data_IF_075620432973
#
_entry.id   IF_075620432973
#
_cell.length_a   1.000
_cell.length_b   1.000
_cell.length_c   1.000
_cell.angle_alpha   90.00
_cell.angle_beta   90.00
_cell.angle_gamma   90.00
#
_symmetry.space_group_name_H-M   'P 1'
#
loop_
_entity.id
_entity.type
_entity.pdbx_description
1 polymer ?
#
# COMPACT_ATOMS: atom_id res chain seq x y z
N UNK A 1 36.18 -2.84 -15.51
CA UNK A 1 35.49 -4.26 -14.67
C UNK A 1 34.71 -3.92 -13.13
N UNK A 2 33.41 -3.79 -13.20
CA UNK A 2 32.72 -3.27 -12.04
C UNK A 2 32.77 -4.48 -10.64
N UNK A 3 33.15 -4.73 -9.89
CA UNK A 3 33.69 -5.72 -8.55
C UNK A 3 32.05 -6.37 -8.99
N UNK A 4 31.89 -7.52 -8.81
CA UNK A 4 30.96 -8.04 -8.50
C UNK A 4 30.30 -8.56 -7.00
N UNK A 5 29.89 -7.59 -6.42
CA UNK A 5 29.84 -7.95 -5.29
C UNK A 5 28.96 -9.12 -4.96
N UNK A 6 29.26 -9.73 -3.89
CA UNK A 6 28.76 -10.99 -3.77
C UNK A 6 27.07 -10.94 -3.66
N UNK A 7 26.54 -11.57 -4.56
CA UNK A 7 24.80 -11.49 -3.86
C UNK A 7 24.53 -11.82 -2.72
N UNK A 8 24.16 -11.48 -1.82
CA UNK A 8 23.94 -11.55 -0.51
C UNK A 8 22.88 -12.34 0.06
N UNK A 9 22.53 -13.46 0.95
CA UNK A 9 21.50 -13.98 1.33
C UNK A 9 20.48 -13.34 1.30
N UNK A 10 19.24 -13.55 1.01
CA UNK A 10 17.98 -13.45 1.67
C UNK A 10 18.09 -12.98 3.31
N UNK A 11 17.43 -12.52 4.07
CA UNK A 11 17.11 -12.59 5.69
C UNK A 11 16.21 -13.73 5.63
N UNK A 12 16.23 -14.46 6.84
CA UNK A 12 15.87 -15.95 7.18
C UNK A 12 15.06 -15.20 8.25
N UNK A 13 13.58 -15.62 8.20
CA UNK A 13 12.96 -15.77 9.23
C UNK A 13 12.89 -15.53 10.43
N UNK A 14 13.94 -16.50 10.61
CA UNK A 14 14.74 -16.96 12.79
C UNK A 14 15.18 -16.04 12.95
N UNK A 15 15.93 -14.97 12.26
CA UNK A 15 16.96 -13.97 12.39
C UNK A 15 16.46 -12.69 11.83
N UNK A 16 15.02 -12.49 11.52
CA UNK A 16 14.53 -11.47 10.99
C UNK A 16 13.04 -11.17 11.00
N UNK A 17 12.27 -11.45 11.55
CA UNK A 17 10.69 -11.19 11.98
C UNK A 17 10.30 -11.12 10.04
N UNK A 18 10.72 -10.35 9.47
CA UNK A 18 10.19 -9.97 8.35
C UNK A 18 11.00 -11.15 7.14
N UNK A 19 11.56 -11.71 7.31
CA UNK A 19 12.46 -12.73 6.54
C UNK A 19 11.58 -13.64 6.28
N UNK A 20 12.46 -14.83 4.76
CA UNK A 20 11.93 -16.07 4.61
C UNK A 20 12.04 -17.26 5.24
N UNK A 21 11.09 -18.28 5.36
CA UNK A 21 11.05 -19.48 6.27
C UNK A 21 12.04 -20.26 5.67
N UNK A 22 12.64 -21.02 6.66
CA UNK A 22 13.79 -22.07 6.03
C UNK A 22 13.08 -23.10 5.15
N UNK A 23 12.69 -23.19 5.08
CA UNK A 23 11.50 -24.49 4.09
C UNK A 23 11.18 -23.89 2.85
N UNK A 24 11.58 -22.54 2.31
CA UNK A 24 11.97 -21.90 1.21
C UNK A 24 12.89 -20.68 0.82
N UNK A 25 13.78 -21.41 1.97
CA UNK A 25 15.47 -20.53 1.85
C UNK A 25 16.23 -20.34 0.74
N UNK A 26 16.53 -21.55 0.19
CA UNK A 26 17.34 -21.68 -1.25
C UNK A 26 16.62 -21.60 -2.47
N UNK A 27 15.60 -21.78 -2.33
CA UNK A 27 14.23 -21.17 -3.45
C UNK A 27 14.67 -19.37 -3.77
N UNK A 28 14.78 -18.99 -2.24
CA UNK A 28 14.39 -17.36 -2.38
C UNK A 28 15.78 -17.06 -2.57
N UNK A 29 17.11 -17.73 -2.60
CA UNK A 29 18.05 -17.40 -2.24
C UNK A 29 18.51 -17.73 -3.74
N UNK A 30 17.86 -18.73 -4.84
CA UNK A 30 18.03 -18.75 -5.97
C UNK A 30 17.58 -17.92 -6.90
N UNK A 31 16.02 -17.33 -6.21
CA UNK A 31 15.43 -16.04 -6.61
C UNK A 31 16.06 -14.95 -6.59
N UNK A 32 16.92 -14.57 -5.44
CA UNK A 32 17.26 -13.26 -5.38
C UNK A 32 18.81 -13.26 -6.55
N UNK A 33 19.14 -14.42 -6.79
CA UNK A 33 20.45 -14.89 -7.32
C UNK A 33 20.30 -14.48 -9.23
N UNK A 34 19.16 -15.12 -9.15
CA UNK A 34 18.73 -15.00 -10.87
C UNK A 34 18.56 -13.59 -10.80
N UNK A 35 17.46 -12.87 -9.89
CA UNK A 35 17.05 -11.07 -10.07
C UNK A 35 17.93 -10.58 -10.35
N UNK A 36 19.13 -10.60 -9.72
CA UNK A 36 20.32 -10.15 -9.94
C UNK A 36 21.44 -10.25 -11.05
N UNK A 37 21.03 -11.29 -11.01
CA UNK A 37 22.44 -11.92 -12.15
C UNK A 37 21.75 -11.29 -13.74
N UNK A 38 20.68 -10.73 -14.07
CA UNK A 38 20.40 -10.19 -14.58
C UNK A 38 20.43 -8.76 -15.40
N UNK A 39 21.45 -8.64 -16.58
CA UNK A 39 21.67 -7.02 -16.61
C UNK A 39 20.79 -6.20 -16.88
N UNK A 40 20.73 -5.35 -16.09
CA UNK A 40 19.93 -4.10 -16.02
C UNK A 40 19.44 -3.94 -14.78
N UNK A 41 19.22 -5.46 -13.93
CA UNK A 41 18.82 -5.42 -12.41
C UNK A 41 19.71 -5.40 -11.74
N UNK A 42 19.99 -4.46 -11.21
CA UNK A 42 20.68 -3.33 -10.19
C UNK A 42 19.74 -2.77 -9.10
N UNK A 43 19.73 -3.19 -7.85
CA UNK A 43 19.19 -1.85 -6.87
C UNK A 43 19.77 -0.88 -7.02
N UNK A 44 18.68 0.39 -7.50
CA UNK A 44 18.90 1.46 -8.07
C UNK A 44 18.96 2.01 -6.84
N UNK A 45 20.19 2.80 -6.79
CA UNK A 45 20.43 3.66 -5.66
C UNK A 45 20.16 5.29 -6.19
N UNK A 46 19.91 6.14 -4.79
CA UNK A 46 19.63 7.42 -4.92
C UNK A 46 19.86 8.22 -3.74
N UNK A 47 20.06 9.41 -4.04
CA UNK A 47 20.56 10.19 -2.66
C UNK A 47 19.06 10.94 -2.07
N UNK A 48 18.63 10.95 -0.76
CA UNK A 48 17.88 11.49 -0.37
C UNK A 48 18.08 12.95 0.71
N UNK A 49 17.49 14.17 -0.02
CA UNK A 49 17.38 15.26 0.17
C UNK A 49 16.39 15.14 1.79
N UNK A 50 17.34 15.95 3.14
CA UNK A 50 16.12 15.98 3.93
C UNK A 50 14.69 16.71 3.59
N UNK A 51 13.76 15.91 3.84
CA UNK A 51 12.98 16.22 3.86
C UNK A 51 12.20 16.65 5.51
N UNK A 52 11.57 18.05 5.32
CA UNK A 52 10.62 18.86 6.65
C UNK A 52 9.41 18.22 6.61
N UNK A 53 8.63 18.06 7.54
CA UNK A 53 6.76 17.92 7.54
C UNK A 53 6.54 19.44 7.08
N UNK A 54 5.46 19.64 6.60
CA UNK A 54 4.74 20.90 6.53
C UNK A 54 4.88 21.78 7.51
N UNK A 55 4.91 22.87 7.51
CA UNK A 55 4.72 24.52 8.32
C UNK A 55 5.57 23.98 9.62
N UNK A 56 6.98 22.94 9.42
CA UNK A 56 7.87 23.09 10.09
C UNK A 56 9.19 23.24 10.27
N UNK A 57 10.10 24.20 10.50
CA UNK A 57 11.35 24.52 10.51
C UNK A 57 12.40 23.47 10.68
N UNK A 58 13.52 23.38 10.20
CA UNK A 58 14.32 22.46 10.42
C UNK A 58 14.75 22.41 12.24
N UNK A 59 14.77 23.84 13.01
CA UNK A 59 14.80 23.73 14.62
C UNK A 59 13.73 23.00 15.54
N UNK A 60 12.60 23.65 14.85
CA UNK A 60 11.17 22.41 15.55
C UNK A 60 11.18 21.01 15.09
N UNK A 61 11.27 20.91 14.15
CA UNK A 61 12.07 19.40 13.49
C UNK A 61 12.62 18.87 14.42
N UNK A 62 14.30 19.00 14.81
CA UNK A 62 15.22 18.56 15.59
C UNK A 62 14.48 18.47 16.80
N UNK A 63 14.03 19.67 17.42
CA UNK A 63 13.71 19.53 18.78
C UNK A 63 12.20 18.56 19.42
N UNK A 64 11.70 18.10 18.10
CA UNK A 64 10.41 17.23 17.86
C UNK A 64 11.16 15.97 17.99
N UNK A 65 11.96 15.63 17.00
CA UNK A 65 12.80 14.17 16.48
C UNK A 65 13.82 13.75 17.76
N UNK A 66 14.33 14.68 18.74
CA UNK A 66 14.83 14.39 19.89
C UNK A 66 13.86 13.82 21.02
N UNK A 67 12.83 14.75 21.17
CA UNK A 67 11.33 14.26 22.24
C UNK A 67 11.14 12.86 21.92
N UNK A 68 10.80 12.56 20.49
CA UNK A 68 10.59 11.58 20.07
C UNK A 68 11.65 10.38 20.20
N UNK A 69 13.12 10.83 20.15
CA UNK A 69 13.90 9.70 21.01
C UNK A 69 14.44 9.48 21.88
N UNK A 70 13.42 10.02 22.98
CA UNK A 70 13.46 9.91 24.27
C UNK A 70 12.15 9.12 24.69
N UNK A 71 11.32 9.18 23.84
CA UNK A 71 9.76 8.61 23.83
C UNK A 71 10.19 6.79 23.71
N UNK A 72 10.65 6.39 22.45
CA UNK A 72 10.87 5.36 21.79
C UNK A 72 12.62 4.76 22.08
N UNK A 73 13.88 5.78 22.15
CA UNK A 73 14.83 5.16 22.44
C UNK A 73 15.24 5.49 20.99
N UNK A 74 16.51 6.00 20.96
CA UNK A 74 17.38 6.80 19.75
C UNK A 74 17.00 5.66 18.66
N UNK A 75 17.84 4.42 18.97
CA UNK A 75 17.65 3.15 18.14
C UNK A 75 16.37 3.16 17.78
N UNK A 76 15.67 3.13 17.83
CA UNK A 76 14.34 3.12 17.00
C UNK A 76 13.76 4.52 16.24
N UNK A 77 14.40 5.45 16.04
CA UNK A 77 14.38 6.64 15.41
C UNK A 77 15.40 7.17 14.27
N UNK A 78 14.92 6.65 12.68
CA UNK A 78 15.98 6.88 12.18
C UNK A 78 14.87 8.72 10.99
N UNK A 79 16.39 8.82 10.50
CA UNK A 79 16.70 9.91 9.91
C UNK A 79 16.62 9.47 8.54
N UNK A 80 15.75 10.16 7.22
CA UNK A 80 15.78 9.68 6.45
C UNK A 80 16.43 10.33 5.39
N UNK A 81 16.56 11.47 5.35
CA UNK A 81 17.40 12.53 4.74
C UNK A 81 19.29 12.55 4.72
N UNK A 82 19.92 13.07 4.04
CA UNK A 82 21.63 12.73 4.09
C UNK A 82 21.87 11.68 3.80
N UNK A 83 21.09 10.18 3.58
CA UNK A 83 21.46 9.39 2.89
C UNK A 83 21.45 8.54 1.25
N UNK A 84 22.34 8.04 0.93
CA UNK A 84 22.07 6.86 -0.06
C UNK A 84 20.72 6.17 0.12
N UNK A 85 19.58 5.83 -0.73
CA UNK A 85 18.70 4.66 -0.31
C UNK A 85 18.97 4.26 -1.53
N UNK A 86 18.34 2.62 -1.45
CA UNK A 86 17.85 1.62 -2.92
C UNK A 86 16.49 0.94 -2.40
N UNK A 87 16.18 0.81 -4.15
CA UNK A 87 14.59 0.08 -3.93
C UNK A 87 14.86 -1.11 -3.66
N UNK A 88 15.95 -1.73 -3.15
CA UNK A 88 16.08 -3.08 -2.55
C UNK A 88 15.26 -4.27 -3.74
N UNK A 89 14.83 -5.07 -2.70
CA UNK A 89 13.65 -6.11 -3.42
C UNK A 89 12.63 -6.45 -2.83
N UNK A 90 11.88 -7.30 -3.09
CA UNK A 90 10.50 -7.74 -1.80
C UNK A 90 10.99 -7.72 -0.18
N UNK A 91 11.37 -8.67 -0.03
CA UNK A 91 12.39 -9.55 1.13
C UNK A 91 12.74 -8.40 1.86
N UNK A 92 14.24 -7.90 1.21
CA UNK A 92 14.61 -6.18 1.58
C UNK A 92 14.24 -4.80 1.52
N UNK A 93 12.89 -4.47 0.86
CA UNK A 93 12.03 -3.45 1.05
C UNK A 93 12.47 -1.94 2.11
N UNK A 94 12.35 -1.14 1.04
CA UNK A 94 13.02 0.54 1.02
C UNK A 94 11.40 0.58 2.48
N UNK A 95 11.78 1.26 3.17
CA UNK A 95 10.55 2.27 4.43
C UNK A 95 11.03 3.74 4.07
N UNK A 96 11.79 4.23 3.07
CA UNK A 96 12.02 5.55 3.03
C UNK A 96 11.53 5.96 1.75
N UNK A 97 10.87 4.85 1.10
CA UNK A 97 10.42 5.87 -0.53
C UNK A 97 9.78 4.93 -0.96
N UNK A 98 9.08 4.93 -2.46
CA UNK A 98 8.61 4.52 -2.93
C UNK A 98 9.41 3.83 -4.51
N UNK A 99 9.97 2.07 -4.47
CA UNK A 99 10.39 1.62 -5.02
C UNK A 99 9.82 1.50 -6.34
N UNK A 100 8.64 1.68 -6.46
CA UNK A 100 7.89 1.63 -7.70
C UNK A 100 7.95 3.21 -8.34
N UNK A 101 8.37 4.19 -8.27
CA UNK A 101 7.75 5.68 -7.95
C UNK A 101 7.38 6.00 -9.26
N UNK A 102 6.13 5.98 -9.23
CA UNK A 102 5.83 7.17 -10.59
C UNK A 102 6.11 8.55 -10.87
N UNK A 103 6.19 9.62 -9.82
CA UNK A 103 6.84 10.84 -9.42
C UNK A 103 8.39 10.59 -9.36
N UNK A 104 9.28 12.00 -9.38
CA UNK A 104 10.59 12.03 -8.93
C UNK A 104 10.63 11.07 -7.06
N UNK A 105 11.57 10.20 -6.66
CA UNK A 105 11.84 9.59 -6.00
C UNK A 105 11.73 10.27 -4.49
N UNK A 106 12.04 12.05 -4.95
CA UNK A 106 11.93 12.87 -3.62
C UNK A 106 11.32 13.25 -3.40
N UNK A 107 9.66 12.63 -4.33
CA UNK A 107 8.78 14.04 -3.80
C UNK A 107 7.80 13.44 -2.61
N UNK A 108 7.73 11.51 -2.37
CA UNK A 108 6.90 11.16 -1.59
C UNK A 108 7.87 10.02 -0.48
N UNK A 109 8.75 11.53 0.40
CA UNK A 109 9.46 10.37 1.27
C UNK A 109 9.11 11.26 2.42
N UNK A 110 9.08 10.23 3.72
CA UNK A 110 9.20 10.83 4.99
C UNK A 110 10.14 11.71 5.67
N UNK A 111 10.22 11.97 6.91
CA UNK A 111 11.23 12.79 7.22
C UNK A 111 12.12 12.02 8.34
N UNK A 112 11.65 10.93 9.06
CA UNK A 112 11.90 10.04 9.65
C UNK A 112 10.74 8.76 9.88
N UNK A 113 11.89 7.54 9.97
CA UNK A 113 10.65 6.90 10.71
C UNK A 113 10.97 6.40 11.97
N UNK A 114 9.82 5.37 13.06
CA UNK A 114 9.60 5.50 14.21
C UNK A 114 9.50 4.36 14.35
N UNK A 115 9.73 3.52 15.33
CA UNK A 115 9.44 1.58 15.38
C UNK A 115 9.22 1.75 16.91
N UNK A 116 7.61 1.90 17.10
CA UNK A 116 7.05 1.75 18.52
C UNK A 116 7.27 0.22 18.66
N UNK A 117 7.12 -0.48 19.93
CA UNK A 117 7.16 -1.97 20.62
C UNK A 117 5.88 -2.19 21.17
N UNK A 118 5.11 -1.02 21.46
CA UNK A 118 3.74 -1.52 22.28
C UNK A 118 2.82 -0.18 21.82
N UNK A 119 1.32 -1.21 22.14
CA UNK A 119 0.03 -0.04 22.35
C UNK A 119 0.17 1.72 22.95
N UNK A 120 1.59 1.46 24.19
CA UNK A 120 1.21 2.67 24.96
C UNK A 120 2.50 3.76 24.00
N UNK A 121 3.32 3.30 23.42
CA UNK A 121 4.28 4.51 22.90
C UNK A 121 3.53 4.48 21.53
N UNK A 122 2.76 4.08 20.59
CA UNK A 122 1.90 4.13 19.98
C UNK A 122 1.03 5.03 20.64
N UNK A 123 0.50 5.32 21.32
CA UNK A 123 -0.59 6.47 21.81
C UNK A 123 0.78 7.27 22.34
N UNK A 124 2.36 7.54 22.67
CA UNK A 124 2.72 8.70 22.90
C UNK A 124 3.61 9.36 21.83
N UNK A 125 3.56 8.37 20.46
CA UNK A 125 3.88 9.14 19.41
C UNK A 125 3.03 9.89 18.85
N UNK A 126 1.47 9.63 18.57
CA UNK A 126 0.33 10.16 18.76
C UNK A 126 0.20 11.68 19.56
N UNK A 127 0.60 11.30 20.55
CA UNK A 127 0.53 12.88 21.83
C UNK A 127 1.74 13.58 20.57
N UNK A 128 2.64 13.36 20.79
CA UNK A 128 3.63 14.11 20.13
C UNK A 128 3.43 14.83 19.01
N UNK A 129 3.34 13.62 18.11
CA UNK A 129 2.54 14.33 16.92
C UNK A 129 1.50 15.45 16.64
N UNK A 130 0.65 15.27 18.01
CA UNK A 130 -0.10 16.16 18.56
C UNK A 130 0.28 17.78 18.66
N UNK A 131 1.68 17.78 19.38
CA UNK A 131 2.58 18.59 20.13
C UNK A 131 2.61 19.60 19.18
N UNK A 132 3.29 18.88 18.29
CA UNK A 132 4.38 19.40 17.34
C UNK A 132 3.49 19.87 15.86
N UNK A 133 2.45 19.04 15.79
CA UNK A 133 1.71 19.23 14.73
C UNK A 133 2.39 18.53 13.32
N UNK A 134 3.25 17.55 13.53
CA UNK A 134 3.95 16.69 12.50
C UNK A 134 2.83 15.57 12.24
N UNK A 135 2.74 15.12 10.49
CA UNK A 135 1.92 14.44 10.48
C UNK A 135 2.39 13.19 10.47
N UNK A 136 1.77 12.06 10.36
CA UNK A 136 2.11 10.36 11.19
C UNK A 136 1.83 9.70 10.02
N UNK A 137 3.08 8.48 9.62
CA UNK A 137 1.85 7.80 8.40
C UNK A 137 2.31 6.23 9.27
N UNK A 138 1.34 5.69 9.55
CA UNK A 138 1.49 4.33 9.98
C UNK A 138 1.51 2.83 8.70
N UNK A 139 2.31 1.99 9.23
CA UNK A 139 2.77 1.06 8.65
C UNK A 139 2.69 0.06 9.53
N UNK A 140 2.15 -1.40 8.82
CA UNK A 140 3.03 -2.66 9.33
C UNK A 140 4.07 -2.88 8.73
N UNK A 141 4.17 -3.31 7.36
CA UNK A 141 5.68 -3.59 7.11
C UNK A 141 5.80 -2.72 6.18
N UNK A 142 5.23 -2.41 5.15
CA UNK A 142 5.44 -1.10 4.00
C UNK A 142 5.77 -1.77 2.73
N UNK A 143 5.30 -3.40 3.22
CA UNK A 143 5.25 -4.32 1.56
C UNK A 143 3.92 -3.83 0.79
N UNK A 144 3.61 -2.37 0.74
CA UNK A 144 2.26 -2.42 0.02
C UNK A 144 3.09 -1.77 -1.44
N UNK A 145 3.56 -3.00 -2.56
CA UNK A 145 4.05 -2.43 -3.85
C UNK A 145 3.47 -2.21 -4.76
N UNK A 146 3.33 -1.50 -5.69
CA UNK A 146 2.43 -1.10 -6.62
C UNK A 146 1.31 -0.21 -6.15
N UNK A 147 1.19 0.28 -4.72
CA UNK A 147 0.55 1.70 -4.46
C UNK A 147 0.73 2.26 -3.51
N UNK A 148 2.69 2.73 -3.55
CA UNK A 148 3.36 3.75 -2.75
C UNK A 148 4.10 2.54 -1.46
N UNK A 149 3.92 1.76 -1.37
CA UNK A 149 5.31 0.97 -0.70
C UNK A 149 4.45 1.33 0.95
N UNK A 150 6.14 1.73 1.50
CA UNK A 150 6.01 2.65 2.95
C UNK A 150 5.62 4.00 2.60
N UNK A 151 5.63 4.81 2.14
CA UNK A 151 5.55 5.82 1.59
C UNK A 151 4.58 7.04 1.93
N UNK A 152 4.44 7.89 2.92
CA UNK A 152 4.08 8.71 3.03
C UNK A 152 3.37 9.64 2.09
N UNK A 153 1.87 9.76 1.66
CA UNK A 153 1.49 10.85 1.00
C UNK A 153 1.90 12.08 0.86
N UNK A 154 1.73 12.69 2.30
CA UNK A 154 2.33 14.12 2.25
C UNK A 154 4.31 13.77 3.05
N UNK A 155 4.72 14.48 2.02
CA UNK A 155 6.31 14.95 1.98
C UNK A 155 6.69 15.24 3.50
N UNK A 156 7.64 14.90 3.85
CA UNK A 156 7.99 14.90 5.31
C UNK A 156 7.44 14.56 6.41
N UNK A 157 6.02 13.65 6.24
CA UNK A 157 5.66 12.84 7.38
C UNK A 157 6.87 12.23 8.03
N UNK A 158 6.42 11.69 9.20
CA UNK A 158 7.29 10.69 9.90
C UNK A 158 6.50 9.01 9.55
N UNK A 159 6.60 8.47 9.03
CA UNK A 159 6.79 6.80 9.42
C UNK A 159 6.50 6.27 10.62
N UNK A 160 5.40 5.92 10.97
CA UNK A 160 5.38 4.69 12.51
C UNK A 160 5.80 3.56 11.96
N UNK A 161 6.55 2.71 11.65
CA UNK A 161 6.94 1.44 11.56
C UNK A 161 6.84 0.41 12.84
N UNK A 162 5.18 0.18 12.40
CA UNK A 162 4.77 -0.55 13.71
C UNK A 162 5.43 -2.84 13.78
N UNK A 163 5.55 -2.88 12.42
CA UNK A 163 5.52 -4.31 12.82
C UNK A 163 7.14 -4.42 12.82
N UNK A 164 8.23 -3.62 13.19
CA UNK A 164 9.69 -3.90 13.73
C UNK A 164 9.84 -4.07 14.78
N UNK A 165 9.07 -4.14 15.87
CA UNK A 165 9.03 -4.43 17.14
C UNK A 165 7.52 -5.09 17.89
N UNK A 166 6.05 -4.83 17.08
CA UNK A 166 5.47 -5.20 17.52
C UNK A 166 4.89 -6.43 16.49
N UNK A 167 5.69 -7.98 16.59
CA UNK A 167 5.10 -8.66 15.71
C UNK A 167 4.62 -10.09 16.03
N UNK A 168 3.94 -10.37 17.16
CA UNK A 168 3.94 -11.54 18.05
C UNK A 168 2.16 -12.28 17.38
N UNK A 169 2.40 -13.40 17.06
CA UNK A 169 1.15 -14.04 17.14
C UNK A 169 0.72 -14.10 18.57
N UNK A 170 -0.57 -13.88 18.86
CA UNK A 170 -0.97 -13.26 20.79
C UNK A 170 -1.61 -14.36 21.40
N UNK A 171 -2.29 -14.74 20.44
CA UNK A 171 -3.16 -16.56 20.74
C UNK A 171 -3.27 -16.72 19.34
N UNK A 172 -3.51 -18.08 19.47
CA UNK A 172 -4.41 -19.01 18.48
C UNK A 172 -5.40 -20.08 19.15
N UNK A 173 -6.98 -19.83 19.62
CA UNK A 173 -7.75 -20.09 19.67
C UNK A 173 -7.89 -21.47 18.84
N UNK A 174 -7.72 -22.84 18.89
CA UNK A 174 -7.97 -24.12 18.19
C UNK A 174 -10.20 -24.06 18.11
N UNK A 175 -10.41 -24.24 19.32
CA UNK A 175 -12.12 -24.22 19.97
C UNK A 175 -13.00 -23.40 18.57
N UNK A 176 -12.61 -22.25 18.40
CA UNK A 176 -13.23 -21.24 18.12
C UNK A 176 -12.49 -20.77 16.17
N UNK A 177 -11.71 -21.54 15.60
CA UNK A 177 -10.55 -21.16 14.85
C UNK A 177 -9.88 -19.66 14.51
N UNK A 178 -9.58 -19.02 15.72
CA UNK A 178 -9.73 -17.63 15.38
C UNK A 178 -7.74 -17.23 16.22
N UNK A 179 -7.29 -16.35 15.31
CA UNK A 179 -6.09 -16.39 15.95
C UNK A 179 -5.72 -14.26 15.75
N UNK A 180 -4.71 -13.94 17.04
CA UNK A 180 -4.97 -12.64 17.45
C UNK A 180 -3.72 -12.10 16.97
N UNK A 181 -3.33 -11.33 16.20
CA UNK A 181 -1.88 -10.62 15.67
C UNK A 181 -1.78 -9.33 15.82
N UNK A 182 -0.11 -9.22 16.14
CA UNK A 182 0.03 -7.52 15.85
C UNK A 182 0.67 -7.27 14.39
N UNK A 183 1.01 -5.97 14.18
CA UNK A 183 1.17 -5.49 12.68
C UNK A 183 2.07 -6.11 11.68
N UNK A 184 3.22 -6.94 12.62
CA UNK A 184 4.56 -7.28 12.15
C UNK A 184 4.48 -8.71 12.31
N UNK A 185 3.65 -9.35 12.11
CA UNK A 185 2.82 -10.81 11.59
C UNK A 185 3.03 -10.80 9.92
N UNK A 186 3.83 -11.43 9.26
CA UNK A 186 3.78 -11.65 7.97
C UNK A 186 3.02 -13.23 7.78
N UNK A 187 2.45 -13.15 6.87
CA UNK A 187 1.78 -15.10 6.66
C UNK A 187 2.45 -15.62 6.54
N UNK A 188 4.21 -15.45 6.08
CA UNK A 188 4.92 -17.15 6.31
C UNK A 188 4.97 -16.41 7.84
N UNK A 189 5.23 -15.83 8.68
CA UNK A 189 5.37 -15.92 9.87
C UNK A 189 4.21 -16.96 10.64
N UNK A 190 2.99 -16.34 10.04
CA UNK A 190 1.60 -17.11 10.62
C UNK A 190 1.30 -18.91 10.03
N UNK A 191 1.88 -19.15 8.84
CA UNK A 191 2.08 -19.79 8.41
C UNK A 191 2.68 -21.31 9.14
N UNK A 192 4.34 -20.63 9.37
CA UNK A 192 5.00 -21.75 10.23
C UNK A 192 4.72 -21.77 11.58
N UNK A 193 4.07 -20.75 12.30
CA UNK A 193 3.55 -20.93 13.62
C UNK A 193 2.49 -21.76 13.52
N UNK A 194 1.43 -21.69 12.38
CA UNK A 194 0.18 -22.22 12.40
C UNK A 194 0.70 -23.99 12.19
N UNK A 195 1.73 -24.13 11.44
CA UNK A 195 2.21 -25.75 11.48
C UNK A 195 3.15 -26.35 12.22
N UNK A 196 3.37 -25.33 13.32
CA UNK A 196 3.96 -25.78 15.09
C UNK A 196 2.76 -26.28 15.85
N UNK A 197 1.77 -25.20 16.03
CA UNK A 197 0.81 -25.28 16.84
C UNK A 197 -0.71 -26.25 16.31
N UNK A 198 -0.97 -25.20 15.92
CA UNK A 198 -2.39 -25.75 14.79
C UNK A 198 -2.55 -26.35 13.53
N UNK A 199 -1.80 -27.33 12.79
CA UNK A 199 -1.50 -27.60 11.89
C UNK A 199 -2.82 -28.27 11.13
N UNK A 200 -4.19 -28.26 11.83
CA UNK A 200 -5.47 -28.13 11.22
C UNK A 200 -6.08 -27.69 10.46
N UNK A 201 -5.41 -26.02 11.05
CA UNK A 201 -5.89 -24.95 10.43
C UNK A 201 -4.88 -24.46 9.92
N UNK A 202 -5.49 -23.43 8.44
CA UNK A 202 -5.16 -22.60 7.78
C UNK A 202 -5.66 -21.46 7.76
N UNK A 203 -4.71 -20.14 7.03
CA UNK A 203 -5.29 -18.83 6.77
C UNK A 203 -5.42 -18.89 5.60
N UNK A 204 -5.99 -17.87 5.25
CA UNK A 204 -6.02 -16.98 3.45
C UNK A 204 -4.76 -16.52 3.55
N UNK A 205 -4.26 -16.23 2.40
CA UNK A 205 -3.00 -15.85 2.44
C UNK A 205 -2.77 -14.63 0.80
N UNK A 206 -2.52 -14.05 0.80
CA UNK A 206 -2.51 -13.20 -0.61
C UNK A 206 -1.41 -14.13 -1.58
N UNK A 207 -1.32 -13.25 -2.50
CA UNK A 207 -0.40 -14.23 -3.47
C UNK A 207 0.97 -14.31 -3.46
N UNK A 208 1.81 -13.16 -2.53
CA UNK A 208 2.91 -13.40 -1.73
C UNK A 208 2.84 -12.84 -0.75
N UNK A 209 3.49 -14.05 0.31
CA UNK A 209 3.41 -14.56 1.85
C UNK A 209 4.02 -13.52 2.61
N UNK A 210 5.03 -12.95 2.07
CA UNK A 210 5.37 -11.40 2.99
C UNK A 210 4.90 -10.65 3.64
N UNK A 211 3.61 -10.30 2.70
CA UNK A 211 3.05 -9.24 3.42
C UNK A 211 2.54 -9.26 4.70
N UNK A 212 1.92 -8.35 5.40
CA UNK A 212 1.41 -8.40 7.00
C UNK A 212 0.07 -8.67 6.73
N UNK A 213 -0.52 -9.45 8.01
CA UNK A 213 -1.62 -10.04 7.41
C UNK A 213 -2.69 -8.94 8.32
N UNK A 214 -2.19 -8.33 8.79
CA UNK A 214 -2.87 -7.15 9.79
C UNK A 214 -2.75 -5.75 8.67
N UNK A 215 -1.95 -5.73 8.32
CA UNK A 215 -1.78 -4.22 7.12
C UNK A 215 -2.60 -4.70 6.09
N UNK A 216 -2.62 -5.87 5.37
CA UNK A 216 -3.41 -6.19 4.18
C UNK A 216 -5.00 -5.59 4.48
N UNK A 217 -5.18 -6.18 5.95
CA UNK A 217 -6.56 -6.41 6.18
C UNK A 217 -7.15 -4.94 6.29
N UNK A 218 -5.97 -4.60 6.97
CA UNK A 218 -6.73 -2.77 7.11
C UNK A 218 -6.68 -1.94 5.72
N UNK A 219 -6.19 -2.76 4.82
CA UNK A 219 -6.38 -2.05 3.60
C UNK A 219 -6.89 -2.61 2.43
N UNK A 220 -8.42 -3.59 3.46
CA UNK A 220 -8.86 -4.30 2.79
C UNK A 220 -8.70 -5.04 1.38
N UNK A 221 -7.01 -5.57 1.59
CA UNK A 221 -6.96 -6.83 0.44
C UNK A 221 -7.36 -8.38 1.10
N UNK A 222 -8.00 -8.93 -0.12
CA UNK A 222 -8.74 -9.93 0.12
C UNK A 222 -8.68 -11.08 1.41
N UNK A 223 -9.98 -11.45 1.99
CA UNK A 223 -10.03 -11.66 2.81
C UNK A 223 -11.58 -11.27 3.18
N UNK A 224 -12.36 -12.05 4.33
CA UNK A 224 -13.56 -12.22 4.52
C UNK A 224 -14.24 -11.22 5.99
N UNK A 225 -14.86 -10.68 5.75
CA UNK A 225 -15.95 -9.92 7.01
C UNK A 225 -17.54 -9.76 6.35
N UNK A 226 -18.18 -9.61 7.61
CA UNK A 226 -19.84 -8.98 7.64
C UNK A 226 -20.25 -8.61 8.41
N UNK A 227 -20.94 -7.54 8.50
CA UNK A 227 -21.75 -6.89 8.92
C UNK A 227 -21.68 -5.08 9.49
N UNK A 228 -22.56 -4.38 9.94
CA UNK A 228 -22.06 -3.32 10.18
C UNK A 228 -21.63 -2.81 11.08
N UNK A 229 -20.14 -2.20 10.86
CA UNK A 229 -19.07 -2.74 12.16
C UNK A 229 -18.40 -1.53 12.07
N UNK A 230 -17.83 -0.10 13.44
CA UNK A 230 -17.19 0.19 13.24
C UNK A 230 -16.04 0.35 12.82
N UNK A 231 -15.52 -0.64 12.79
CA UNK A 231 -14.00 -1.04 12.87
C UNK A 231 -14.07 -0.99 10.61
N UNK A 232 -14.82 -1.22 9.74
CA UNK A 232 -14.96 -0.45 8.74
C UNK A 232 -14.17 0.94 8.39
N UNK A 233 -14.60 1.81 9.62
CA UNK A 233 -13.40 3.47 9.40
C UNK A 233 -12.29 3.30 9.58
N UNK A 234 -11.64 2.07 10.17
CA UNK A 234 -10.37 1.65 10.35
C UNK A 234 -10.05 0.88 8.98
N UNK A 235 -10.78 0.47 7.98
CA UNK A 235 -10.17 -0.09 6.86
C UNK A 235 -10.39 0.80 5.70
N UNK A 236 -9.02 1.35 5.08
CA UNK A 236 -8.97 2.10 4.22
C UNK A 236 -9.23 3.45 4.66
N UNK A 237 -9.06 3.98 6.23
CA UNK A 237 -9.22 4.98 6.43
C UNK A 237 -8.02 5.72 7.35
N UNK A 238 -8.15 7.38 8.02
CA UNK A 238 -6.82 7.77 8.27
C UNK A 238 -7.43 8.09 9.52
N UNK A 239 -8.45 7.51 10.81
CA UNK A 239 -9.11 8.05 11.73
C UNK A 239 -8.31 7.02 12.54
N UNK A 240 -7.34 6.42 12.92
CA UNK A 240 -6.55 5.14 14.01
C UNK A 240 -5.32 4.99 13.21
N UNK A 241 -4.41 4.15 14.45
CA UNK A 241 -3.50 3.48 14.25
C UNK A 241 -4.32 2.20 14.67
N UNK A 242 -4.14 0.96 14.49
CA UNK A 242 -4.09 -0.32 14.52
C UNK A 242 -3.58 -1.18 14.77
N UNK A 243 -3.53 -1.59 16.09
CA UNK A 243 -2.21 -1.77 16.84
C UNK A 243 -2.69 -3.74 17.57
N UNK A 244 -3.47 -4.07 17.07
CA UNK A 244 -3.93 -5.67 16.74
C UNK A 244 -5.23 -6.25 16.02
N UNK A 245 -5.27 -7.01 15.72
CA UNK A 245 -6.21 -7.57 15.26
C UNK A 245 -6.59 -8.83 14.94
N UNK A 246 -7.34 -9.53 15.30
CA UNK A 246 -8.70 -10.73 15.28
C UNK A 246 -8.60 -11.31 13.98
N UNK A 247 -8.85 -12.42 13.76
CA UNK A 247 -9.26 -13.36 12.74
C UNK A 247 -9.53 -14.56 12.77
N UNK A 248 -10.11 -14.53 11.67
CA UNK A 248 -11.04 -16.05 11.84
C UNK A 248 -9.81 -17.00 10.79
N UNK A 249 -9.41 -18.10 11.33
CA UNK A 249 -8.86 -19.32 10.62
C UNK A 249 -10.45 -20.36 10.00
N UNK A 250 -9.46 -21.22 9.61
CA UNK A 250 -10.14 -21.91 8.36
C UNK A 250 -9.77 -23.59 9.18
N UNK A 251 -10.57 -24.57 9.08
CA UNK A 251 -10.33 -26.31 9.05
C UNK A 251 -9.84 -26.84 7.82
N UNK A 252 -8.67 -27.31 7.66
CA UNK A 252 -8.30 -27.38 6.34
C UNK A 252 -9.27 -28.64 5.85
N UNK A 253 -9.60 -28.25 4.76
CA UNK A 253 -10.29 -29.61 4.38
C UNK A 253 -9.66 -30.11 2.93
N UNK A 254 -9.90 -31.47 2.55
CA UNK A 254 -9.85 -32.05 1.32
C UNK A 254 -9.77 -31.34 0.51
N UNK A 255 -8.72 -30.81 -0.37
CA UNK A 255 -9.31 -30.05 -1.39
C UNK A 255 -8.11 -30.21 -2.56
N UNK A 256 -8.57 -30.46 -3.80
CA UNK A 256 -7.85 -30.64 -5.05
C UNK A 256 -7.70 -29.07 -6.02
N UNK A 257 -6.63 -28.64 -6.58
CA UNK A 257 -6.36 -27.64 -7.31
C UNK A 257 -6.54 -28.38 -8.64
N UNK A 258 -7.23 -27.06 -9.57
CA UNK A 258 -7.39 -27.46 -11.16
C UNK A 258 -6.92 -26.55 -11.92
N UNK A 259 -6.83 -26.36 -13.19
CA UNK A 259 -6.27 -25.71 -13.83
C UNK A 259 -7.21 -25.87 -15.56
N UNK A 260 -7.62 -24.85 -16.10
CA UNK A 260 -8.37 -24.95 -17.21
C UNK A 260 -7.73 -23.56 -17.98
N UNK A 261 -7.20 -24.62 -19.35
CA UNK A 261 -6.79 -23.57 -19.92
C UNK A 261 -7.77 -23.12 -21.53
N UNK A 262 -7.61 -22.16 -21.85
CA UNK A 262 -8.71 -21.35 -23.03
C UNK A 262 -7.26 -20.87 -24.45
N UNK A 263 -7.87 -21.48 -25.36
CA UNK A 263 -6.89 -21.21 -26.70
C UNK A 263 -7.68 -19.74 -27.16
N UNK A 264 -8.83 -19.14 -26.84
CA UNK A 264 -8.95 -17.52 -27.68
C UNK A 264 -9.91 -16.99 -26.10
N UNK A 265 -9.32 -15.50 -26.40
CA UNK A 265 -9.33 -14.38 -25.51
C UNK A 265 -11.16 -14.44 -25.63
N UNK A 266 -11.63 -14.88 -26.47
CA UNK A 266 -13.07 -14.36 -27.32
C UNK A 266 -14.24 -15.08 -26.26
N UNK A 267 -13.95 -16.66 -26.00
CA UNK A 267 -14.87 -17.18 -25.67
C UNK A 267 -14.98 -17.08 -24.11
N UNK A 268 -13.80 -15.92 -23.04
CA UNK A 268 -13.90 -15.58 -21.81
C UNK A 268 -15.15 -15.66 -21.57
N UNK A 269 -15.90 -14.56 -21.72
CA UNK A 269 -17.45 -14.13 -20.85
C UNK A 269 -17.97 -15.94 -20.61
N UNK A 270 -18.55 -16.44 -21.77
CA UNK A 270 -19.14 -17.33 -22.09
C UNK A 270 -18.44 -18.52 -20.49
N UNK A 271 -17.28 -18.84 -20.99
CA UNK A 271 -16.81 -19.45 -19.53
C UNK A 271 -16.53 -18.53 -18.12
N UNK A 272 -16.62 -17.55 -18.04
CA UNK A 272 -16.75 -16.76 -16.94
C UNK A 272 -17.86 -17.02 -16.13
N UNK A 273 -19.15 -17.39 -17.21
CA UNK A 273 -20.54 -17.75 -17.10
C UNK A 273 -20.76 -18.99 -16.42
N UNK A 274 -19.57 -19.77 -16.69
CA UNK A 274 -19.66 -21.37 -16.68
C UNK A 274 -19.02 -21.46 -15.09
N UNK A 275 -17.45 -20.74 -14.72
CA UNK A 275 -16.61 -20.60 -13.77
C UNK A 275 -17.10 -19.92 -12.88
N UNK A 276 -18.24 -19.00 -12.62
CA UNK A 276 -18.59 -18.01 -11.47
C UNK A 276 -18.75 -18.78 -10.02
N UNK A 277 -18.86 -20.23 -10.00
CA UNK A 277 -19.36 -20.69 -8.80
C UNK A 277 -18.09 -21.73 -8.27
N UNK A 278 -16.48 -21.26 -8.77
CA UNK A 278 -15.53 -21.98 -8.61
C UNK A 278 -14.58 -21.58 -8.48
N UNK A 279 -14.32 -20.30 -8.80
CA UNK A 279 -12.85 -19.61 -8.46
C UNK A 279 -12.47 -17.88 -8.12
N UNK A 280 -11.42 -17.33 -7.64
CA UNK A 280 -11.28 -16.27 -7.03
C UNK A 280 -9.86 -15.35 -7.21
N UNK A 281 -9.31 -14.29 -7.15
CA UNK A 281 -8.43 -13.56 -7.57
C UNK A 281 -7.55 -12.79 -8.60
N UNK A 282 -7.30 -11.36 -8.25
CA UNK A 282 -6.39 -10.68 -7.80
C UNK A 282 -5.72 -9.17 -8.20
N UNK A 283 -5.54 -7.84 -8.20
CA UNK A 283 -4.87 -6.85 -8.34
C UNK A 283 -6.23 -5.48 -8.52
N UNK A 284 -5.77 -4.61 -9.36
CA UNK A 284 -6.08 -3.31 -9.67
C UNK A 284 -7.72 -3.15 -10.32
N UNK A 285 -8.53 -2.69 -9.60
CA UNK A 285 -10.28 -3.37 -9.50
C UNK A 285 -11.19 -2.53 -9.15
N UNK A 286 -11.71 -2.08 -10.58
CA UNK A 286 -13.36 -1.75 -10.86
C UNK A 286 -14.00 -2.71 -10.86
N UNK A 287 -15.05 -2.49 -10.07
CA UNK A 287 -15.96 -3.45 -9.42
C UNK A 287 -16.96 -3.43 -10.30
N UNK A 288 -17.15 -5.06 -11.20
CA UNK A 288 -17.88 -4.30 -12.44
C UNK A 288 -19.36 -5.82 -12.61
N UNK A 289 -20.58 -5.70 -12.07
CA UNK A 289 -21.03 -6.57 -11.78
C UNK A 289 -20.68 -7.82 -13.04
N UNK A 290 -21.28 -9.15 -12.58
CA UNK A 290 -20.98 -10.22 -13.33
C UNK A 290 -22.03 -10.20 -14.39
N UNK A 291 -21.51 -10.89 -15.65
CA UNK A 291 -22.41 -10.96 -17.04
C UNK A 291 -21.33 -10.83 -17.95
N UNK A 292 -21.49 -11.34 -19.36
CA UNK A 292 -20.71 -11.26 -20.90
C UNK A 292 -20.58 -10.15 -20.89
N UNK A 293 -21.62 -9.04 -20.67
CA UNK A 293 -21.93 -7.53 -21.29
C UNK A 293 -21.08 -6.97 -20.31
N UNK A 294 -21.36 -6.91 -18.94
CA UNK A 294 -20.13 -6.41 -18.41
C UNK A 294 -18.66 -6.06 -18.37
N UNK A 295 -18.44 -7.61 -18.73
CA UNK A 295 -17.20 -8.29 -18.47
C UNK A 295 -16.66 -7.77 -20.22
N UNK A 296 -17.63 -7.97 -21.38
CA UNK A 296 -16.98 -7.27 -23.03
C UNK A 296 -16.71 -5.60 -22.80
N UNK A 297 -17.51 -5.11 -22.33
CA UNK A 297 -17.53 -3.46 -21.90
C UNK A 297 -16.51 -3.40 -21.25
N UNK A 298 -15.92 -3.52 -20.03
CA UNK A 298 -14.71 -3.17 -19.20
C UNK A 298 -13.74 -3.30 -19.89
N UNK A 299 -13.24 -4.70 -20.59
CA UNK A 299 -12.21 -5.76 -21.42
C UNK A 299 -11.99 -4.00 -22.87
N UNK A 300 -12.97 -4.18 -23.20
CA UNK A 300 -12.80 -3.11 -24.49
C UNK A 300 -12.52 -1.43 -24.34
N UNK A 301 -13.06 -0.73 -22.55
CA UNK A 301 -12.44 -0.25 -22.23
C UNK A 301 -10.69 0.32 -21.71
N UNK A 302 -10.78 -0.82 -20.91
CA UNK A 302 -9.50 -1.32 -20.67
C UNK A 302 -8.02 -1.47 -22.05
N UNK A 303 -8.51 -2.42 -22.59
CA UNK A 303 -7.40 -2.95 -23.71
C UNK A 303 -7.54 -1.39 -24.92
N UNK A 304 -8.32 -0.67 -24.92
CA UNK A 304 -8.35 0.58 -25.94
C UNK A 304 -7.58 1.80 -25.37
N UNK A 305 -7.70 1.86 -24.02
CA UNK A 305 -6.64 2.43 -23.04
C UNK A 305 -5.36 2.30 -23.04
N UNK A 306 -5.05 0.90 -22.47
CA UNK A 306 -3.99 0.22 -22.37
C UNK A 306 -2.84 0.54 -23.28
N UNK A 307 -3.67 0.27 -24.70
CA UNK A 307 -2.48 0.05 -25.98
C UNK A 307 -2.30 1.79 -26.67
N UNK A 308 -3.40 2.44 -26.41
CA UNK A 308 -3.41 3.93 -26.52
C UNK A 308 -2.15 4.39 -26.25
N UNK A 309 -2.14 4.22 -24.01
CA UNK A 309 -0.93 4.59 -23.56
C UNK A 309 0.60 4.12 -24.27
N UNK A 310 0.39 3.15 -24.86
CA UNK A 310 1.78 1.66 -25.12
C UNK A 310 2.12 0.91 -24.37
N UNK A 311 1.02 0.49 -23.66
CA UNK A 311 1.59 -0.78 -22.48
C UNK A 311 0.88 -1.76 -22.84
N UNK A 312 1.26 -2.80 -22.84
CA UNK A 312 1.03 -4.07 -22.81
C UNK A 312 0.12 -4.77 -22.01
N UNK A 313 -0.92 -5.26 -22.18
CA UNK A 313 -2.24 -5.61 -21.55
C UNK A 313 -1.84 -6.75 -20.59
N UNK A 314 -1.84 -6.67 -19.47
CA UNK A 314 -1.37 -7.19 -18.34
C UNK A 314 -2.67 -7.15 -17.28
N UNK A 315 -3.70 -8.11 -17.62
CA UNK A 315 -5.17 -8.03 -16.99
C UNK A 315 -4.98 -9.56 -16.31
N UNK A 316 -6.08 -9.39 -15.18
CA UNK A 316 -6.70 -10.47 -14.50
C UNK A 316 -7.72 -10.58 -13.68
N UNK A 317 -8.99 -11.34 -13.29
CA UNK A 317 -9.83 -11.65 -12.81
C UNK A 317 -10.19 -11.90 -11.71
N UNK A 318 -11.30 -11.67 -10.71
CA UNK A 318 -11.18 -11.64 -9.68
C UNK A 318 -13.12 -11.94 -9.66
N UNK A 319 -13.22 -12.80 -9.83
CA UNK A 319 -14.55 -13.05 -9.46
C UNK A 319 -15.31 -13.66 -8.44
N UNK A 320 -16.42 -12.98 -7.66
CA UNK A 320 -17.05 -13.25 -6.60
C UNK A 320 -18.43 -13.28 -6.87
N UNK A 321 -19.36 -13.44 -5.86
CA UNK A 321 -20.40 -13.91 -6.04
C UNK A 321 -21.93 -13.09 -6.41
N UNK A 322 -20.99 -11.78 -6.63
CA UNK A 322 -22.30 -10.89 -7.34
C UNK A 322 -21.51 -9.39 -7.82
N UNK A 323 -20.06 -9.37 -7.71
CA UNK A 323 -18.94 -8.71 -8.53
C UNK A 323 -17.94 -9.36 -9.06
N UNK A 324 -17.36 -8.68 -10.42
CA UNK A 324 -16.21 -9.12 -10.67
C UNK A 324 -15.05 -8.08 -10.71
N UNK A 325 -13.96 -8.07 -9.79
CA UNK A 325 -12.42 -7.11 -9.59
C UNK A 325 -11.93 -7.72 -10.48
N UNK A 326 -11.66 -6.60 -11.69
CA UNK A 326 -10.76 -6.98 -12.83
C UNK A 326 -9.28 -6.73 -12.12
N UNK A 327 -8.53 -6.65 -13.03
CA UNK A 327 -7.17 -5.68 -12.96
C UNK A 327 -6.35 -5.65 -13.70
N UNK A 328 -5.32 -4.67 -14.08
CA UNK A 328 -4.81 -3.94 -14.57
C UNK A 328 -3.01 -3.58 -14.26
N UNK A 329 -2.70 -4.38 -14.60
CA UNK A 329 -0.95 -4.23 -13.81
C UNK A 329 0.02 -3.88 -14.87
N UNK A 330 -0.56 -2.12 -14.83
CA UNK A 330 1.03 -1.55 -15.93
C UNK A 330 2.23 -1.89 -15.32
N UNK A 331 3.67 -2.22 -16.33
CA UNK A 331 4.47 -2.59 -16.01
C UNK A 331 5.20 -1.39 -17.08
N UNK A 332 6.19 -0.75 -16.68
CA UNK A 332 6.46 0.84 -17.24
C UNK A 332 7.82 0.80 -17.01
N UNK A 333 8.88 1.19 -17.51
CA UNK A 333 10.07 1.72 -16.70
C UNK A 333 10.40 3.03 -15.75
N UNK A 334 10.63 2.38 -14.79
CA UNK A 334 10.35 3.97 -13.99
C UNK A 334 11.90 4.75 -13.91
N UNK A 335 12.95 4.45 -14.39
CA UNK A 335 13.89 5.47 -15.21
C UNK A 335 13.05 6.32 -16.43
N UNK A 336 12.43 5.94 -17.22
CA UNK A 336 12.20 7.09 -18.65
C UNK A 336 10.43 7.48 -17.96
N UNK A 337 11.13 9.09 -17.79
CA UNK A 337 10.02 9.88 -17.52
C UNK A 337 9.11 9.83 -18.45
N UNK A 338 9.52 9.60 -20.05
CA UNK A 338 7.89 9.57 -20.96
C UNK A 338 7.20 8.06 -20.34
N UNK A 339 7.81 6.98 -20.34
CA UNK A 339 6.78 6.25 -19.91
C UNK A 339 5.77 6.11 -18.44
N UNK A 340 6.78 7.10 -17.48
CA UNK A 340 6.11 7.35 -16.30
C UNK A 340 5.00 8.22 -16.42
N UNK A 341 4.71 9.31 -17.04
CA UNK A 341 3.96 10.12 -17.74
C UNK A 341 2.72 9.68 -18.22
N UNK A 342 3.03 8.61 -19.18
CA UNK A 342 2.13 7.65 -20.22
C UNK A 342 1.62 7.03 -19.10
N UNK A 343 2.30 6.14 -17.93
CA UNK A 343 1.81 5.40 -16.90
C UNK A 343 0.29 6.13 -16.16
N UNK A 344 0.69 7.19 -15.79
CA UNK A 344 0.05 8.45 -14.96
C UNK A 344 -1.02 8.51 -15.82
N UNK A 345 -1.03 9.00 -16.90
CA UNK A 345 -2.28 9.48 -18.05
C UNK A 345 -3.16 8.43 -18.21
N UNK A 346 -2.20 7.19 -19.07
CA UNK A 346 -3.48 5.74 -18.08
C UNK A 346 -4.31 5.60 -17.19
N UNK A 347 -3.37 5.33 -15.82
CA UNK A 347 -4.16 5.31 -14.84
C UNK A 347 -5.51 6.73 -14.69
N UNK A 348 -5.08 7.87 -15.19
CA UNK A 348 -6.51 9.18 -14.84
C UNK A 348 -7.46 8.39 -15.89
N UNK A 349 -7.05 8.10 -17.30
CA UNK A 349 -8.10 8.47 -18.24
C UNK A 349 -8.54 6.89 -18.07
N UNK A 350 -8.13 5.47 -17.32
CA UNK A 350 -9.01 4.59 -16.91
C UNK A 350 -9.98 4.93 -16.00
N UNK A 351 -9.34 5.14 -14.93
CA UNK A 351 -10.18 5.80 -13.77
C UNK A 351 -11.62 6.61 -14.61
N UNK A 352 -10.97 7.67 -15.14
CA UNK A 352 -12.57 8.70 -15.68
C UNK A 352 -13.48 8.04 -16.81
N UNK A 353 -12.98 7.02 -17.82
CA UNK A 353 -13.34 6.11 -18.40
C UNK A 353 -14.29 5.20 -17.68
N UNK A 354 -13.71 4.09 -16.40
CA UNK A 354 -14.77 3.52 -15.54
C UNK A 354 -15.98 4.31 -15.25
N UNK A 355 -15.33 5.31 -14.46
CA UNK A 355 -16.81 6.75 -13.79
C UNK A 355 -17.88 7.09 -14.78
N UNK A 356 -17.33 6.89 -16.02
CA UNK A 356 -18.70 7.74 -16.91
C UNK A 356 -19.22 6.38 -17.46
N UNK A 357 -18.91 5.13 -17.39
CA UNK A 357 -19.18 3.98 -17.90
C UNK A 357 -20.19 3.14 -15.90
N UNK A 358 -20.37 4.19 -14.62
CA UNK A 358 -20.61 3.83 -13.91
C UNK A 358 -19.91 2.48 -12.80
N UNK A 359 -18.71 2.52 -13.64
CA UNK A 359 -17.75 1.95 -12.13
C UNK A 359 -16.79 2.19 -11.77
N UNK A 360 -16.28 1.95 -10.29
CA UNK A 360 -15.59 2.60 -9.37
C UNK A 360 -14.92 1.43 -8.88
N UNK A 361 -13.76 2.02 -8.32
CA UNK A 361 -12.29 1.50 -7.94
C UNK A 361 -12.19 1.47 -6.69
N UNK A 362 -12.16 -0.42 -6.14
CA UNK A 362 -12.38 -0.67 -5.03
C UNK A 362 -10.89 -0.12 -3.79
N UNK A 363 -9.67 0.34 -5.08
CA UNK A 363 -8.53 0.54 -4.54
C UNK A 363 -7.84 1.07 -5.79
N UNK A 364 -7.04 1.94 -4.71
CA UNK A 364 -5.82 2.60 -5.92
C UNK A 364 -4.53 3.10 -5.17
N UNK A 365 -3.45 3.78 -5.89
CA UNK A 365 -2.23 3.87 -5.65
C UNK A 365 -2.16 5.13 -5.06
N UNK A 366 -1.40 6.09 -4.00
CA UNK A 366 -1.92 7.06 -3.54
C UNK A 366 -2.19 8.39 -4.08
N UNK A 367 -1.24 8.21 -5.04
CA UNK A 367 -1.19 9.41 -6.17
C UNK A 367 -2.97 9.78 -6.47
N UNK A 368 -3.33 8.35 -6.69
CA UNK A 368 -4.47 8.83 -7.42
C UNK A 368 -5.86 8.80 -6.54
N UNK A 369 -5.28 8.24 -5.33
CA UNK A 369 -6.17 8.27 -4.27
C UNK A 369 -7.55 9.98 -4.07
N UNK A 370 -7.12 10.89 -4.61
CA UNK A 370 -7.55 12.05 -4.80
C UNK A 370 -9.00 11.95 -6.12
N UNK A 371 -8.27 11.67 -7.05
CA UNK A 371 -9.24 11.14 -8.57
C UNK A 371 -10.24 10.22 -8.13
N UNK A 372 -10.15 9.40 -7.46
CA UNK A 372 -11.07 8.06 -7.39
C UNK A 372 -11.77 8.25 -6.04
N UNK A 373 -11.53 9.40 -5.07
CA UNK A 373 -12.13 9.66 -3.97
C UNK A 373 -13.30 10.72 -4.80
N UNK A 374 -13.25 11.06 -5.84
CA UNK A 374 -14.26 12.24 -6.53
C UNK A 374 -15.02 11.47 -7.39
N UNK A 375 -14.67 10.40 -7.68
CA UNK A 375 -15.11 9.48 -8.59
C UNK A 375 -16.89 9.10 -7.96
N UNK A 376 -16.40 8.82 -6.82
CA UNK A 376 -17.42 8.88 -5.91
C UNK A 376 -18.64 10.20 -5.62
N UNK A 377 -18.91 10.79 -6.49
CA UNK A 377 -19.53 12.35 -5.98
C UNK A 377 -20.81 12.53 -5.70
N UNK A 378 -21.20 11.36 -5.59
CA UNK A 378 -23.02 11.33 -5.82
C UNK A 378 -23.69 12.15 -4.67
N UNK A 379 -24.60 13.07 -5.06
CA UNK A 379 -25.67 14.09 -4.09
C UNK A 379 -24.05 14.85 -3.71
N UNK A 380 -24.05 15.38 -4.68
CA UNK A 380 -22.50 17.08 -4.54
C UNK A 380 -21.61 16.55 -3.82
N UNK A 381 -20.75 15.17 -3.98
CA UNK A 381 -19.89 14.47 -2.75
C UNK A 381 -20.33 14.46 -1.47
N UNK A 382 -21.51 14.12 -1.28
CA UNK A 382 -21.74 14.19 0.14
C UNK A 382 -20.75 12.75 0.86
N UNK A 383 -20.67 11.44 0.34
CA UNK A 383 -19.59 10.77 1.01
C UNK A 383 -18.32 11.79 1.26
N UNK A 384 -17.58 11.91 0.65
CA UNK A 384 -16.36 12.65 0.76
C UNK A 384 -16.48 13.70 1.99
N UNK A 385 -18.01 14.86 1.75
CA UNK A 385 -17.76 15.37 2.62
C UNK A 385 -17.79 14.79 4.39
N UNK A 386 -18.79 14.20 4.41
CA UNK A 386 -19.26 13.02 5.50
C UNK A 386 -17.53 12.46 6.16
N UNK A 387 -16.85 12.06 5.20
CA UNK A 387 -15.17 11.37 5.49
C UNK A 387 -14.68 12.73 5.93
N UNK A 388 -15.06 13.75 5.53
CA UNK A 388 -13.91 15.20 5.89
C UNK A 388 -14.25 15.42 7.43
N UNK A 389 -15.69 15.19 7.68
CA UNK A 389 -16.43 16.29 8.73
C UNK A 389 -15.84 14.99 10.12
N UNK A 390 -15.94 13.96 9.60
CA UNK A 390 -15.78 13.22 10.26
C UNK A 390 -13.78 12.77 10.81
N UNK A 391 -13.67 12.81 9.94
CA UNK A 391 -11.96 13.36 9.96
C UNK A 391 -11.30 14.31 10.83
N UNK A 392 -11.99 15.81 10.71
CA UNK A 392 -11.71 16.76 11.59
C UNK A 392 -12.27 16.39 12.80
N UNK A 393 -13.61 15.81 12.87
CA UNK A 393 -14.13 15.63 14.54
C UNK A 393 -13.09 14.77 15.13
N UNK A 394 -12.19 13.81 14.79
CA UNK A 394 -11.52 12.75 15.42
C UNK A 394 -9.96 13.32 15.40
N UNK A 395 -9.36 13.89 14.47
CA UNK A 395 -8.06 14.42 14.08
C UNK A 395 -8.14 16.14 13.79
N UNK A 396 -8.22 16.86 14.70
CA UNK A 396 -8.75 18.39 14.61
C UNK A 396 -7.47 19.12 14.24
N UNK A 397 -6.07 18.11 14.71
CA UNK A 397 -4.77 18.80 14.21
C UNK A 397 -4.33 18.11 12.42
N UNK A 398 -5.11 17.19 11.95
CA UNK A 398 -4.71 16.37 11.17
C UNK A 398 -3.48 15.67 10.72
N UNK A 399 -3.23 15.05 11.86
CA UNK A 399 -1.95 14.53 11.82
C UNK A 399 -1.49 13.10 11.60
N UNK A 400 -2.73 12.61 11.26
CA UNK A 400 -2.75 11.04 11.17
C UNK A 400 -3.12 10.74 9.41
N UNK A 401 -1.66 10.17 8.81
CA UNK A 401 -2.10 10.12 7.46
C UNK A 401 -2.69 10.86 6.48
N UNK A 402 -2.93 12.39 6.62
CA UNK A 402 -3.31 12.95 5.59
C UNK A 402 -3.39 12.83 4.25
N UNK A 403 -4.74 13.20 3.59
CA UNK A 403 -5.14 12.84 1.76
C UNK A 403 -5.01 10.95 1.90
N UNK A 404 -4.62 10.58 2.54
CA UNK A 404 -5.15 8.72 2.69
C UNK A 404 -6.39 8.36 2.09
N UNK A 405 -6.46 8.16 0.86
CA UNK A 405 -8.14 7.82 0.19
C UNK A 405 -9.19 9.30 -0.57
N UNK A 406 -7.59 10.28 -0.39
CA UNK A 406 -8.70 11.46 -0.96
C UNK A 406 -9.43 12.29 0.53
N UNK A 407 -8.92 11.53 1.62
CA UNK A 407 -9.51 13.14 2.70
C UNK A 407 -8.28 13.40 3.32
N UNK A 408 -8.16 14.79 3.23
CA UNK A 408 -7.68 15.69 3.45
C UNK A 408 -8.27 16.89 4.86
N UNK A 409 -7.54 16.10 6.10
CA UNK A 409 -8.10 17.06 6.84
C UNK A 409 -8.13 18.80 6.90
N UNK A 410 -8.74 19.60 7.88
CA UNK A 410 -9.40 20.71 7.62
C UNK A 410 -8.16 21.92 7.55
N UNK A 411 -6.76 21.67 8.42
CA UNK A 411 -5.78 22.47 8.10
C UNK A 411 -5.15 22.59 6.28
N UNK A 412 -5.26 21.77 5.52
CA UNK A 412 -4.66 20.98 4.21
C UNK A 412 -5.55 21.93 3.44
N UNK A 413 -7.09 21.60 3.61
CA UNK A 413 -7.89 21.62 2.54
C UNK A 413 -8.38 23.29 2.43
N UNK A 414 -7.91 24.10 3.75
CA UNK A 414 -7.74 25.70 3.90
C UNK A 414 -7.04 26.12 3.62
N UNK A 415 -5.47 25.54 3.28
CA UNK A 415 -4.54 26.00 2.57
C UNK A 415 -4.61 26.53 1.48
N UNK A 416 -4.60 27.83 1.21
CA UNK A 416 -4.51 28.47 0.36
C UNK A 416 -2.98 28.85 -0.79
N UNK A 417 -1.68 28.50 0.06
CA UNK A 417 -0.42 28.28 -0.51
C UNK A 417 -0.25 27.37 -1.57
N UNK A 418 -0.55 26.33 -0.96
CA UNK A 418 -0.21 25.13 -1.39
C UNK A 418 -1.19 24.23 -2.06
N UNK A 419 -1.23 23.44 -3.05
CA UNK A 419 -2.43 22.22 -3.64
C UNK A 419 -1.90 20.95 -3.20
N UNK A 420 -2.63 20.51 -2.07
CA UNK A 420 -2.65 19.11 -1.56
C UNK A 420 -3.27 17.69 -2.39
N UNK A 421 -4.08 18.29 -3.09
CA UNK A 421 -5.38 17.18 -3.79
C UNK A 421 -5.19 17.31 -5.21
N UNK A 422 -4.96 16.16 -6.05
CA UNK A 422 -5.43 16.31 -7.59
C UNK A 422 -6.59 16.12 -8.11
N UNK A 423 -6.80 16.71 -8.98
CA UNK A 423 -8.81 17.02 -9.50
C UNK A 423 -8.95 16.98 -10.56
N UNK A 424 -9.58 16.45 -11.12
CA UNK A 424 -9.84 15.97 -12.30
C UNK A 424 -9.36 17.19 -13.28
N UNK A 425 -9.51 18.09 -13.23
CA UNK A 425 -8.97 19.85 -14.04
C UNK A 425 -7.55 19.53 -14.32
N UNK A 426 -6.67 18.62 -13.38
CA UNK A 426 -5.23 19.14 -13.40
C UNK A 426 -4.77 17.88 -14.87
N UNK A 427 -4.36 18.43 -15.21
CA UNK A 427 -3.46 17.78 -16.50
C UNK A 427 -2.92 16.73 -16.53
N UNK A 428 -2.17 15.59 -17.52
CA UNK A 428 -1.16 14.81 -16.72
C UNK A 428 0.53 15.29 -16.58
N UNK A 429 0.32 16.70 -16.78
CA UNK A 429 2.12 17.16 -16.21
C UNK A 429 1.85 17.79 -14.40
N UNK A 430 0.93 17.35 -13.81
CA UNK A 430 0.40 17.81 -12.44
C UNK A 430 1.63 17.64 -11.55
N UNK A 431 2.79 16.89 -11.45
CA UNK A 431 3.91 16.47 -11.04
C UNK A 431 4.34 18.17 -10.36
N UNK A 432 4.26 19.01 -11.05
CA UNK A 432 4.77 20.05 -11.09
C UNK A 432 4.06 20.93 -10.01
N UNK A 433 2.65 20.98 -9.63
CA UNK A 433 2.09 21.67 -9.10
C UNK A 433 1.49 21.40 -7.96
N UNK A 434 1.54 19.98 -7.51
CA UNK A 434 1.39 19.47 -5.81
C UNK A 434 2.58 19.25 -4.81
N UNK A 435 3.90 19.87 -5.42
CA UNK A 435 4.94 20.20 -4.81
C UNK A 435 4.56 21.07 -3.92
N UNK A 436 4.52 20.84 -2.52
CA UNK A 436 4.91 22.25 -2.00
C UNK A 436 6.02 23.15 -2.02
N UNK A 437 5.91 24.07 -2.55
CA UNK A 437 6.91 24.71 -3.21
C UNK A 437 7.84 25.28 -1.74
N UNK A 438 8.91 25.04 -1.37
CA UNK A 438 9.66 25.75 0.24
C UNK A 438 9.28 26.99 -0.23
N UNK A 439 9.09 27.74 0.43
CA UNK A 439 8.62 29.06 0.83
C UNK A 439 10.64 29.26 1.54
N UNK A 440 11.01 29.66 0.91
CA UNK A 440 12.42 30.44 1.35
C UNK A 440 13.49 29.60 0.24
N UNK A 441 13.62 28.49 -0.47
CA UNK A 441 15.17 28.22 -1.51
C UNK A 441 15.80 29.53 -2.03
N UNK A 442 15.91 30.85 -1.25
CA UNK A 442 16.93 31.75 -1.44
C UNK A 442 17.96 31.42 -0.53
N UNK A 443 19.06 30.78 -0.65
CA UNK A 443 20.42 31.37 -0.45
C UNK A 443 21.24 29.62 -0.62
#
# INVERSE_FOLDING_TARGET
MSSNASITDPPALKDVYSGVPLRVFQEAKEMKTRLYSHPGNTPRESYLTQALPPFTSASQFNIAIDKLREIVGAANVELVGGQKVQDGWYMEHPKTHDAFSIFDRGDLVPSSIVSPASTAEVSAIVKWANEFKIPIYPISLGRNWGYGGASPRVRGSVVVDLGRRMNKVLNINKASATVLVEPGVTYFALYEKLQEVAPELSMDCTDIGGGSVLGNACDRGLGYGYGPYTDGIFSQGNYGIVTKMGFWLTLKQPAQSFLVSFEREEDFPEINELVKDLLRRLFFSPIVPNGEKYSRLITNIIDSIVEKHGFDNSKSWCALPRETRVVVGLLYNVEDKKQKKNAFACMRELIESCRIHGFGEYRTHTLLADQVARSYNWNDGAQLKFHELLKDSLDPNGILAPGRCGIWPAIYRNDKEHKWAITYDDGPDVESSVRPRMVGSQI
#
